data_IF_507127912446
#
_entry.id   IF_507127912446
#
_cell.length_a   1.000
_cell.length_b   1.000
_cell.length_c   1.000
_cell.angle_alpha   90.00
_cell.angle_beta   90.00
_cell.angle_gamma   90.00
#
_symmetry.space_group_name_H-M   'P 1'
#
loop_
_entity.id
_entity.type
_entity.pdbx_description
1 polymer ?
#
# COMPACT_ATOMS: atom_id res chain seq x y z
N UNK A 1 13.00 -7.33 -1.06
CA UNK A 1 13.12 -7.48 -0.01
C UNK A 1 13.06 -8.26 1.33
N UNK A 2 14.23 -9.32 1.69
CA UNK A 2 13.92 -9.82 2.73
C UNK A 2 12.95 -9.95 4.32
N UNK A 3 11.67 -10.21 4.42
CA UNK A 3 11.14 -9.67 5.61
C UNK A 3 11.89 -9.98 6.77
N UNK A 4 12.87 -10.52 7.45
CA UNK A 4 13.55 -10.79 8.08
C UNK A 4 14.63 -9.53 8.37
N UNK A 5 15.45 -9.23 7.23
CA UNK A 5 16.66 -7.99 7.44
C UNK A 5 15.61 -6.59 7.84
N UNK A 6 14.56 -6.72 6.86
CA UNK A 6 14.00 -5.55 7.19
C UNK A 6 13.63 -5.64 8.78
N UNK A 7 12.91 -6.44 9.25
CA UNK A 7 12.85 -6.39 11.10
C UNK A 7 13.73 -5.92 11.54
N UNK A 8 14.75 -6.63 11.51
CA UNK A 8 15.68 -6.42 12.12
C UNK A 8 16.30 -4.69 12.22
N UNK A 9 16.83 -4.07 11.20
CA UNK A 9 16.49 -2.77 10.51
C UNK A 9 15.48 -1.78 11.82
N UNK A 10 14.59 -2.56 11.73
CA UNK A 10 13.04 -1.73 11.88
C UNK A 10 13.42 -1.89 13.94
N UNK A 11 13.73 -2.73 14.34
CA UNK A 11 14.09 -2.99 15.93
C UNK A 11 15.53 -2.66 16.04
N UNK A 12 16.68 -2.14 15.44
CA UNK A 12 17.24 -1.14 15.50
C UNK A 12 17.25 0.37 15.18
N UNK A 13 16.03 0.58 15.19
CA UNK A 13 15.53 2.49 15.01
C UNK A 13 15.46 2.57 15.97
N UNK A 14 16.07 4.46 16.31
CA UNK A 14 15.58 4.88 17.55
C UNK A 14 13.80 5.44 17.57
N UNK A 15 13.48 5.72 18.53
CA UNK A 15 12.15 5.42 18.64
C UNK A 15 11.17 6.17 17.92
N UNK A 16 11.89 7.39 17.73
CA UNK A 16 11.32 8.81 17.20
C UNK A 16 11.63 8.36 15.57
N UNK A 17 12.45 7.57 14.99
CA UNK A 17 12.72 7.12 13.58
C UNK A 17 11.64 5.91 13.42
N UNK A 18 11.45 5.29 14.61
CA UNK A 18 10.57 4.12 13.86
C UNK A 18 9.16 4.50 13.74
N UNK A 19 8.51 6.36 14.80
CA UNK A 19 7.57 6.83 14.66
C UNK A 19 7.34 7.52 13.26
N UNK A 20 8.44 7.88 12.53
CA UNK A 20 8.17 8.33 11.54
C UNK A 20 8.23 7.44 9.56
N UNK A 21 8.54 6.06 10.60
CA UNK A 21 8.59 5.40 9.76
C UNK A 21 7.12 4.94 8.70
N UNK A 22 6.24 4.82 9.34
CA UNK A 22 4.81 4.33 8.89
C UNK A 22 4.70 5.66 8.04
N UNK A 23 4.63 6.72 8.66
CA UNK A 23 4.44 8.20 7.34
C UNK A 23 5.15 8.75 6.02
N UNK A 24 6.10 8.01 6.04
CA UNK A 24 7.40 7.83 5.28
C UNK A 24 6.78 7.27 4.08
N UNK A 25 6.24 5.71 4.34
CA UNK A 25 6.08 4.53 3.59
C UNK A 25 4.86 4.95 2.89
N UNK A 26 3.56 5.58 3.94
CA UNK A 26 2.67 6.04 3.09
C UNK A 26 2.40 7.26 2.50
N UNK A 27 3.47 7.88 2.10
CA UNK A 27 3.99 9.48 1.23
C UNK A 27 4.39 8.47 -0.07
N UNK A 28 5.13 7.46 0.14
CA UNK A 28 5.81 6.57 -1.17
C UNK A 28 4.92 6.18 -2.07
N UNK A 29 3.47 4.87 -0.67
CA UNK A 29 2.62 5.01 -1.73
C UNK A 29 1.86 5.29 -1.96
N UNK A 30 1.46 6.63 -1.28
CA UNK A 30 0.67 7.96 -2.22
C UNK A 30 0.97 8.38 -3.77
N UNK A 31 2.52 8.32 -3.55
CA UNK A 31 3.72 8.67 -4.98
C UNK A 31 3.11 8.08 -5.97
N UNK A 32 3.36 6.66 -5.79
CA UNK A 32 3.24 5.85 -6.29
C UNK A 32 1.76 5.10 -6.76
N UNK A 33 0.98 4.98 -6.18
CA UNK A 33 -0.50 5.65 -6.75
C UNK A 33 -0.72 6.64 -7.67
N UNK A 34 -0.36 7.37 -7.47
CA UNK A 34 -0.78 8.47 -8.43
C UNK A 34 0.03 8.41 -9.93
N UNK A 35 1.60 8.22 -9.42
CA UNK A 35 2.21 7.65 -10.88
C UNK A 35 1.30 6.55 -11.38
N UNK A 36 0.89 5.18 -11.47
CA UNK A 36 -0.03 4.65 -11.54
C UNK A 36 -1.12 4.76 -12.61
N UNK A 37 -2.35 5.78 -11.63
CA UNK A 37 -3.02 6.57 -12.36
C UNK A 37 -3.14 7.65 -13.69
N UNK A 38 -1.45 8.57 -13.45
CA UNK A 38 -1.09 9.19 -14.86
C UNK A 38 -0.47 8.36 -15.47
N UNK A 39 0.03 7.05 -15.44
CA UNK A 39 0.61 6.30 -17.01
C UNK A 39 -1.05 5.26 -17.32
N UNK A 40 -1.88 5.36 -16.68
CA UNK A 40 -3.45 4.74 -16.74
C UNK A 40 -4.17 5.67 -18.32
N UNK A 41 -4.05 7.26 -17.11
CA UNK A 41 -3.87 8.32 -18.10
C UNK A 41 -4.04 8.53 -19.57
N UNK A 42 -2.56 8.37 -19.46
CA UNK A 42 -2.00 8.62 -21.10
C UNK A 42 -1.59 7.16 -21.59
N UNK A 43 -1.96 6.39 -21.30
CA UNK A 43 -2.43 4.79 -22.23
C UNK A 43 -3.74 3.99 -21.72
N UNK A 44 -4.96 5.00 -21.72
CA UNK A 44 -6.10 4.13 -21.61
C UNK A 44 -6.72 2.90 -22.07
N UNK A 45 -5.85 2.48 -23.03
CA UNK A 45 -6.21 1.14 -23.52
C UNK A 45 -5.04 0.22 -23.22
N UNK A 46 -3.97 0.64 -22.20
CA UNK A 46 -3.07 -0.72 -22.03
C UNK A 46 -2.42 -1.07 -23.50
N UNK A 47 -2.22 -0.14 -24.54
CA UNK A 47 -1.42 -0.91 -25.72
C UNK A 47 -0.08 -1.11 -25.38
N UNK A 48 0.69 0.12 -24.43
CA UNK A 48 1.80 0.34 -24.83
C UNK A 48 2.75 -0.68 -23.10
N UNK A 49 3.34 -1.89 -23.65
CA UNK A 49 4.18 -2.74 -23.04
C UNK A 49 4.60 -2.24 -22.07
N UNK A 50 5.14 -1.27 -22.32
CA UNK A 50 6.22 -0.79 -21.02
C UNK A 50 5.37 -0.02 -20.28
N UNK A 51 4.28 0.55 -20.38
CA UNK A 51 3.59 1.55 -19.12
C UNK A 51 2.97 0.53 -18.55
N UNK A 52 2.15 -0.48 -19.18
CA UNK A 52 1.65 -1.74 -18.42
C UNK A 52 2.65 -2.68 -17.67
N UNK A 53 3.98 -2.79 -17.70
CA UNK A 53 4.95 -3.34 -17.10
C UNK A 53 5.24 -2.44 -15.86
N UNK A 54 5.43 -0.80 -16.21
CA UNK A 54 5.89 -0.37 -15.04
C UNK A 54 4.54 -0.22 -14.07
N UNK A 55 3.28 -0.31 -14.95
CA UNK A 55 2.29 0.30 -13.18
C UNK A 55 2.50 -1.73 -12.57
N UNK A 56 2.66 -2.63 -13.39
CA UNK A 56 2.47 -4.06 -12.51
C UNK A 56 4.04 -4.11 -11.65
N UNK A 57 5.21 -3.77 -11.85
CA UNK A 57 6.00 -3.51 -11.41
C UNK A 57 5.64 -2.42 -9.79
N UNK A 58 5.26 -1.50 -10.15
CA UNK A 58 4.49 -0.46 -9.02
C UNK A 58 3.77 -1.58 -8.30
N UNK A 59 3.03 -1.87 -8.55
CA UNK A 59 1.91 -3.21 -7.88
C UNK A 59 3.00 -3.96 -7.08
N UNK A 60 4.06 -4.55 -7.44
CA UNK A 60 4.99 -5.29 -6.78
C UNK A 60 5.14 -4.33 -5.37
N UNK A 61 5.63 -3.11 -5.40
CA UNK A 61 6.57 -2.29 -4.71
C UNK A 61 5.44 -1.78 -3.49
N UNK A 62 4.06 -1.66 -3.88
CA UNK A 62 3.07 -1.44 -3.16
C UNK A 62 2.86 -2.40 -1.81
N UNK A 63 2.25 -3.28 -2.51
CA UNK A 63 2.42 -4.84 -1.71
C UNK A 63 3.56 -4.92 -0.38
N UNK A 64 5.36 -4.46 -1.17
CA UNK A 64 6.41 -5.05 -0.02
C UNK A 64 5.90 -3.27 0.84
N UNK A 65 5.44 -2.29 0.26
CA UNK A 65 5.01 -1.23 1.45
C UNK A 65 4.02 -1.29 2.41
N UNK A 66 3.40 -1.82 1.94
CA UNK A 66 1.57 -2.46 3.00
C UNK A 66 2.13 -3.17 4.14
N UNK A 67 2.98 -4.28 3.52
CA UNK A 67 4.13 -5.71 4.65
C UNK A 67 5.00 -5.10 5.00
N UNK A 68 5.69 -3.76 5.24
CA UNK A 68 6.27 -2.83 5.73
C UNK A 68 5.44 -2.08 6.77
N UNK A 69 4.73 -1.55 6.21
CA UNK A 69 3.67 -0.89 7.33
C UNK A 69 3.21 -1.92 8.29
N UNK A 70 2.52 -3.02 8.30
CA UNK A 70 2.14 -4.13 8.80
C UNK A 70 3.38 -4.62 9.74
N UNK A 71 4.56 -4.86 9.54
CA UNK A 71 6.14 -4.95 10.31
C UNK A 71 6.27 -4.22 11.73
N UNK A 72 5.86 -2.74 10.40
CA UNK A 72 7.00 -1.55 11.39
C UNK A 72 5.50 -1.69 12.75
N UNK A 73 4.61 -1.54 12.68
CA UNK A 73 3.31 -1.64 13.50
C UNK A 73 3.73 -2.80 14.79
N UNK A 74 3.93 -3.63 14.19
CA UNK A 74 4.34 -4.91 15.30
C UNK A 74 5.63 -4.70 16.00
N UNK A 75 6.54 -3.60 15.43
CA UNK A 75 7.66 -3.79 16.04
C UNK A 75 7.22 -2.48 17.06
N UNK A 76 6.82 -1.51 16.02
CA UNK A 76 6.14 -0.19 17.32
C UNK A 76 5.15 -1.14 18.95
N UNK A 77 4.43 -1.58 18.77
CA UNK A 77 4.13 -2.56 19.67
C UNK A 77 4.99 -3.45 20.44
N UNK A 78 5.98 -4.21 19.92
CA UNK A 78 6.84 -4.61 21.13
C UNK A 78 7.95 -3.86 21.38
N UNK A 79 8.10 -2.53 20.97
CA UNK A 79 9.44 -1.76 22.04
C UNK A 79 8.71 -0.54 22.29
N UNK A 80 7.87 0.39 22.10
CA UNK A 80 7.31 1.52 22.60
C UNK A 80 5.53 0.97 23.10
N UNK A 81 4.84 0.24 22.82
CA UNK A 81 3.62 -0.07 23.46
C UNK A 81 2.46 -0.52 22.40
N UNK A 82 1.85 -0.73 23.19
CA UNK A 82 0.24 -1.16 22.59
C UNK A 82 -0.39 -0.06 22.26
N UNK A 83 0.06 1.26 22.91
CA UNK A 83 -0.53 2.54 23.05
C UNK A 83 -0.75 3.11 21.59
N UNK A 84 0.90 3.06 21.17
CA UNK A 84 1.10 3.49 20.12
C UNK A 84 1.04 2.81 18.90
N UNK A 85 1.07 1.70 19.17
CA UNK A 85 0.54 0.67 18.12
C UNK A 85 -0.36 1.10 17.77
N UNK A 86 -1.59 1.08 18.11
CA UNK A 86 -3.20 1.66 18.13
C UNK A 86 -3.31 3.18 17.73
N UNK A 87 -2.73 3.86 18.09
CA UNK A 87 -2.33 5.24 17.26
C UNK A 87 -2.17 5.31 16.04
N UNK A 88 -0.70 4.45 15.45
CA UNK A 88 -0.60 4.12 14.43
C UNK A 88 -1.57 3.63 13.50
N UNK A 89 -1.81 2.51 14.12
CA UNK A 89 -2.58 1.63 12.97
C UNK A 89 -4.49 2.70 12.86
N UNK A 90 -4.70 3.23 13.89
CA UNK A 90 -6.08 4.15 13.45
C UNK A 90 -5.37 4.86 11.96
N UNK A 91 -4.24 5.74 12.06
CA UNK A 91 -3.99 6.44 10.57
C UNK A 91 -3.51 5.64 9.89
N UNK A 92 -2.84 4.53 9.79
CA UNK A 92 -3.00 3.63 8.99
C UNK A 92 -4.31 2.61 8.33
N UNK A 93 -5.42 2.83 9.01
CA UNK A 93 -6.73 2.36 8.81
C UNK A 93 -7.07 3.53 7.92
N UNK A 94 -7.69 5.13 8.28
CA UNK A 94 -7.53 6.27 7.56
C UNK A 94 -7.03 6.13 6.64
N UNK A 95 -5.47 6.48 6.15
CA UNK A 95 -4.99 6.22 4.70
C UNK A 95 -5.28 5.18 4.20
N UNK A 96 -5.07 3.77 4.41
CA UNK A 96 -5.93 2.59 3.35
C UNK A 96 -7.44 3.15 2.86
N UNK A 97 -8.24 3.90 3.84
CA UNK A 97 -9.50 3.91 3.31
C UNK A 97 -9.61 5.13 2.23
N UNK A 98 -8.38 6.11 2.38
CA UNK A 98 -8.41 7.41 1.90
C UNK A 98 -7.77 6.78 0.19
N UNK A 99 -6.63 5.64 0.31
CA UNK A 99 -6.55 5.17 -1.06
C UNK A 99 -5.89 3.42 -0.70
N UNK A 100 -7.61 3.16 -1.38
CA UNK A 100 -8.01 1.66 -1.51
C UNK A 100 -6.48 0.81 -2.59
N UNK A 101 -5.61 0.38 -2.07
CA UNK A 101 -4.89 -0.38 -3.24
C UNK A 101 -5.66 -1.26 -3.70
N UNK A 102 -5.39 -1.85 -5.01
CA UNK A 102 -6.20 -2.86 -5.57
C UNK A 102 -5.84 -4.36 -4.83
N UNK A 103 -5.37 -4.60 -3.89
CA UNK A 103 -4.63 -5.86 -3.20
C UNK A 103 -5.78 -6.23 -2.32
N UNK A 104 -6.38 -7.15 -2.53
CA UNK A 104 -7.44 -7.69 -1.03
C UNK A 104 -6.73 -7.86 0.02
N UNK A 105 -6.94 -6.95 1.12
CA UNK A 105 -7.00 -7.37 2.32
C UNK A 105 -7.64 -8.44 2.72
N UNK A 106 -7.68 -9.44 3.07
CA UNK A 106 -7.82 -10.88 3.39
C UNK A 106 -9.47 -10.40 4.25
N UNK A 107 -9.78 -9.87 4.79
CA UNK A 107 -10.66 -9.39 5.62
C UNK A 107 -11.82 -8.07 5.39
N UNK A 108 -11.77 -7.56 4.12
CA UNK A 108 -12.80 -6.97 3.36
C UNK A 108 -13.22 -8.03 2.44
N UNK A 109 -15.06 -7.91 1.84
CA UNK A 109 -15.38 -8.39 0.96
C UNK A 109 -15.35 -7.47 -0.14
N UNK A 110 -14.46 -8.04 -1.19
CA UNK A 110 -14.33 -7.54 -2.37
C UNK A 110 -16.66 -7.04 -2.73
N UNK A 111 -16.01 -5.73 -2.63
CA UNK A 111 -17.83 -5.24 -3.64
C UNK A 111 -17.37 -5.39 -5.10
N UNK A 112 -18.07 -6.49 -5.46
CA UNK A 112 -18.42 -6.85 -7.05
C UNK A 112 -18.51 -5.61 -8.10
N UNK A 113 -17.44 -5.42 -8.51
CA UNK A 113 -17.60 -4.75 -9.85
C UNK A 113 -18.28 -5.14 -10.34
N UNK A 114 -20.12 -4.34 -10.27
CA UNK A 114 -20.93 -5.27 -11.53
C UNK A 114 -20.56 -4.52 -12.74
N UNK A 115 -20.18 -6.24 -13.44
CA UNK A 115 -20.01 -6.08 -15.04
C UNK A 115 -21.32 -6.44 -15.24
N UNK A 116 -22.31 -5.25 -15.90
CA UNK A 116 -23.40 -5.80 -16.82
C UNK A 116 -23.87 -4.20 -16.89
N UNK A 117 -24.32 -3.83 -18.11
CA UNK A 117 -25.07 -4.71 -19.08
C UNK A 117 -24.60 -4.33 -20.62
N UNK A 118 -24.27 -5.22 -21.14
CA UNK A 118 -24.36 -5.64 -22.57
C UNK A 118 -24.54 -4.44 -23.95
N UNK A 119 -24.02 -3.80 -24.33
CA UNK A 119 -24.20 -3.33 -25.58
C UNK A 119 -25.37 -3.98 -26.52
N UNK A 120 -25.99 -3.84 -27.05
CA UNK A 120 -26.71 -4.08 -28.15
C UNK A 120 -26.69 -2.86 -29.37
N UNK A 121 -25.88 -3.24 -29.94
CA UNK A 121 -26.30 -2.71 -32.07
C UNK A 121 -27.05 -3.47 -32.48
N UNK A 122 -28.52 -2.38 -32.84
CA UNK A 122 -29.33 -2.97 -33.89
C UNK A 122 -29.85 -1.59 -34.22
#
# INVERSE_FOLDING_TARGET
MDPHHLRLALEQLPHDTLLTEIPTVQNAIAQLLRSNVEMREFDPKGEDPDLVQAIAENQDVLQRYEARIDMTLEVIRQRIGEAAAREMASNVEAFRKQHPTTTPHADEPMEEENEGEQGVFL
#
